data_IF_822451746522
#
_entry.id   IF_822451746522
#
_cell.length_a   1.000
_cell.length_b   1.000
_cell.length_c   1.000
_cell.angle_alpha   90.00
_cell.angle_beta   90.00
_cell.angle_gamma   90.00
#
_symmetry.space_group_name_H-M   'P 1'
#
loop_
_entity.id
_entity.type
_entity.pdbx_description
1 polymer ?
#
# COMPACT_ATOMS: atom_id res chain seq x y z
N UNK A 1 5.51 -5.45 9.76
CA UNK A 1 5.51 -5.04 11.09
C UNK A 1 5.73 -3.44 10.84
N UNK A 2 5.12 -2.99 11.64
CA UNK A 2 5.07 -1.36 11.69
C UNK A 2 6.23 -0.87 11.92
N UNK A 3 7.06 -0.02 10.93
CA UNK A 3 8.29 -0.12 11.49
C UNK A 3 9.06 1.12 11.28
N UNK A 4 9.68 2.21 12.27
CA UNK A 4 9.57 3.78 12.57
C UNK A 4 9.41 4.08 11.58
N UNK A 5 7.91 4.79 11.68
CA UNK A 5 7.65 6.26 11.02
C UNK A 5 8.41 7.28 11.71
N UNK A 6 7.48 8.64 11.25
CA UNK A 6 7.61 9.71 12.50
C UNK A 6 7.36 9.77 14.08
N UNK A 7 8.21 10.38 14.33
CA UNK A 7 7.89 10.08 16.30
C UNK A 7 6.83 10.16 16.47
N UNK A 8 6.04 9.47 17.40
CA UNK A 8 4.88 9.43 17.98
C UNK A 8 4.78 10.51 18.43
N UNK A 9 3.71 11.07 18.21
CA UNK A 9 2.98 12.73 19.05
C UNK A 9 2.15 12.04 20.21
N UNK A 10 1.88 12.74 21.31
CA UNK A 10 0.93 12.70 21.86
C UNK A 10 -0.96 12.86 21.58
N UNK A 11 -0.53 13.80 20.34
CA UNK A 11 -1.86 13.95 19.37
C UNK A 11 -1.70 12.64 18.53
N UNK A 12 -0.84 12.15 17.99
CA UNK A 12 -0.73 11.56 17.09
C UNK A 12 -1.78 10.08 17.88
N UNK A 13 -1.17 9.56 19.39
CA UNK A 13 -1.50 8.65 19.72
C UNK A 13 -3.50 8.95 20.04
N UNK A 14 -3.77 9.96 21.13
CA UNK A 14 -4.82 10.54 21.18
C UNK A 14 -5.95 10.30 19.66
N UNK A 15 -5.21 10.32 18.41
CA UNK A 15 -6.14 10.03 17.09
C UNK A 15 -6.23 8.95 16.70
N UNK A 16 -5.37 8.20 16.92
CA UNK A 16 -5.05 6.98 16.71
C UNK A 16 -5.96 6.11 17.41
N UNK A 17 -6.19 6.09 18.95
CA UNK A 17 -7.05 5.70 20.27
C UNK A 17 -8.51 6.01 19.59
N UNK A 18 -8.64 7.19 19.48
CA UNK A 18 -9.76 7.31 18.99
C UNK A 18 -10.93 6.84 17.55
N UNK A 19 -9.77 6.77 16.73
CA UNK A 19 -10.07 5.80 15.66
C UNK A 19 -10.43 4.74 15.83
N UNK A 20 -9.57 3.65 16.74
CA UNK A 20 -8.97 2.47 17.65
C UNK A 20 -10.31 2.17 18.10
N UNK A 21 -10.89 3.19 18.93
CA UNK A 21 -12.16 2.72 19.88
C UNK A 21 -13.35 2.46 18.82
N UNK A 22 -13.39 2.92 17.18
CA UNK A 22 -14.59 3.15 16.81
C UNK A 22 -14.77 2.28 15.73
N UNK A 23 -13.55 1.42 15.68
CA UNK A 23 -13.23 0.03 14.79
C UNK A 23 -13.96 -0.96 15.19
N UNK A 24 -15.03 -1.16 14.19
CA UNK A 24 -15.65 -2.10 14.07
C UNK A 24 -15.56 -3.72 13.60
N UNK A 25 -14.84 -4.55 14.60
CA UNK A 25 -14.39 -5.95 13.81
C UNK A 25 -15.19 -6.91 12.75
N UNK A 26 -16.84 -6.68 13.46
CA UNK A 26 -17.35 -7.47 12.31
C UNK A 26 -17.90 -6.80 10.91
N UNK A 27 -17.67 -5.48 11.25
CA UNK A 27 -17.71 -4.91 9.60
C UNK A 27 -16.58 -5.20 9.01
N UNK A 28 -14.90 -5.00 9.66
CA UNK A 28 -13.82 -5.22 8.61
C UNK A 28 -14.18 -6.98 8.26
N UNK A 29 -14.53 -7.85 8.61
CA UNK A 29 -14.72 -9.03 8.47
C UNK A 29 -15.68 -9.05 7.47
N UNK A 30 -16.74 -8.91 7.57
CA UNK A 30 -17.47 -8.52 6.32
C UNK A 30 -17.41 -8.22 4.91
N UNK A 31 -15.99 -7.13 4.96
CA UNK A 31 -15.96 -6.47 3.68
C UNK A 31 -14.49 -7.61 3.14
N UNK A 32 -13.86 -7.71 4.46
CA UNK A 32 -12.84 -8.96 3.56
C UNK A 32 -13.93 -10.23 2.88
N UNK A 33 -14.59 -10.81 3.85
CA UNK A 33 -15.53 -12.04 3.15
C UNK A 33 -15.82 -11.27 2.07
N UNK A 34 -16.17 -10.08 1.60
CA UNK A 34 -17.12 -9.86 0.43
C UNK A 34 -15.32 -9.78 -0.93
N UNK A 35 -14.77 -8.93 -0.84
CA UNK A 35 -13.55 -8.64 -1.23
C UNK A 35 -12.87 -10.41 -1.63
N UNK A 36 -12.61 -11.46 -0.97
CA UNK A 36 -12.13 -12.55 -1.30
C UNK A 36 -13.72 -13.38 -2.29
N UNK A 37 -14.63 -13.46 -1.55
CA UNK A 37 -15.42 -13.80 -2.48
C UNK A 37 -15.68 -13.43 -3.97
N UNK A 38 -15.27 -11.89 -4.58
CA UNK A 38 -15.65 -11.73 -5.41
C UNK A 38 -14.00 -11.66 -6.06
N UNK A 39 -12.97 -11.84 -5.62
CA UNK A 39 -11.54 -12.16 -6.01
C UNK A 39 -11.19 -13.04 -6.44
N UNK A 40 -11.89 -14.73 -5.60
CA UNK A 40 -12.30 -15.54 -6.26
C UNK A 40 -12.84 -15.65 -7.33
N UNK A 41 -13.51 -15.52 -7.67
CA UNK A 41 -14.49 -15.02 -8.66
C UNK A 41 -13.97 -14.74 -9.86
N UNK A 42 -13.04 -13.79 -9.60
CA UNK A 42 -12.33 -12.80 -10.54
C UNK A 42 -11.32 -13.94 -11.38
N UNK A 43 -11.01 -14.40 -12.51
CA UNK A 43 -9.66 -14.53 -13.11
C UNK A 43 -8.14 -14.23 -12.93
N UNK A 44 -8.18 -12.29 -12.92
CA UNK A 44 -7.61 -11.88 -12.59
C UNK A 44 -8.16 -10.32 -12.12
N UNK A 45 -7.41 -9.46 -11.29
CA UNK A 45 -7.57 -7.93 -10.76
C UNK A 45 -7.12 -7.05 -11.62
N UNK A 46 -8.27 -6.36 -12.18
CA UNK A 46 -7.62 -4.66 -12.59
C UNK A 46 -7.42 -3.26 -11.56
N UNK A 47 -6.38 -3.20 -11.44
CA UNK A 47 -6.43 -1.63 -10.71
C UNK A 47 -6.64 -0.38 -11.90
N UNK A 48 -7.18 0.41 -11.61
CA UNK A 48 -7.79 1.10 -12.45
C UNK A 48 -7.94 2.51 -12.10
N UNK A 49 -6.83 3.58 -12.57
CA UNK A 49 -7.19 4.93 -12.37
C UNK A 49 -7.80 5.48 -13.37
N UNK A 50 -9.13 6.52 -13.41
CA UNK A 50 -9.71 6.77 -14.71
C UNK A 50 -9.44 7.94 -15.05
N UNK A 51 -8.64 8.76 -13.88
CA UNK A 51 -8.55 10.15 -14.32
C UNK A 51 -6.85 10.08 -15.13
N UNK A 52 -5.81 9.07 -15.00
CA UNK A 52 -4.90 9.34 -15.09
C UNK A 52 -4.65 8.37 -16.59
N UNK A 53 -6.02 7.43 -16.76
CA UNK A 53 -6.25 6.34 -17.81
C UNK A 53 -5.59 5.31 -17.72
N UNK A 54 -4.86 4.76 -16.44
CA UNK A 54 -3.98 3.85 -16.28
C UNK A 54 -4.76 2.49 -15.88
N UNK A 55 -4.25 1.15 -16.43
CA UNK A 55 -4.75 0.05 -16.17
C UNK A 55 -3.41 -1.39 -15.33
N UNK A 56 -3.80 -1.39 -14.68
CA UNK A 56 -2.94 -2.70 -14.37
C UNK A 56 -3.51 -3.94 -13.63
N UNK A 57 -2.74 -5.05 -14.44
CA UNK A 57 -3.60 -6.76 -14.27
C UNK A 57 -2.87 -7.68 -12.73
N UNK A 58 -3.36 -8.04 -12.41
CA UNK A 58 -2.81 -8.54 -10.95
C UNK A 58 -3.17 -9.71 -11.00
N UNK A 59 -2.26 -11.08 -11.38
CA UNK A 59 -2.72 -12.71 -11.50
C UNK A 59 -3.02 -13.29 -9.75
N UNK A 60 -3.71 -13.03 -9.19
CA UNK A 60 -4.03 -13.18 -7.62
C UNK A 60 -4.56 -14.21 -7.49
N UNK A 61 -4.02 -15.51 -8.06
CA UNK A 61 -4.66 -16.72 -7.55
C UNK A 61 -3.64 -17.67 -7.71
N UNK A 62 -2.39 -17.02 -8.26
CA UNK A 62 -1.11 -17.76 -7.86
C UNK A 62 -0.81 -18.25 -7.05
N UNK A 63 -0.01 -19.62 -6.81
CA UNK A 63 0.47 -19.89 -5.76
C UNK A 63 1.12 -19.83 -4.84
N UNK A 64 2.49 -18.78 -5.66
CA UNK A 64 3.45 -17.68 -5.16
C UNK A 64 3.20 -16.96 -4.29
N UNK A 65 1.96 -16.39 -4.23
CA UNK A 65 1.68 -15.43 -3.63
C UNK A 65 0.59 -15.77 -2.01
N UNK A 66 0.84 -14.63 -1.09
CA UNK A 66 0.26 -15.22 0.33
C UNK A 66 -0.45 -13.66 0.71
N UNK A 67 -1.85 -14.32 1.28
CA UNK A 67 -2.90 -13.69 1.83
C UNK A 67 -2.51 -13.22 3.25
N UNK A 68 -2.83 -11.81 3.45
CA UNK A 68 -2.67 -11.45 5.17
C UNK A 68 -3.68 -11.20 5.36
N UNK A 69 -4.59 -10.85 6.81
CA UNK A 69 -5.70 -10.48 7.05
C UNK A 69 -5.17 -9.54 8.94
N UNK A 70 -5.44 -8.74 8.59
CA UNK A 70 -4.96 -7.88 9.98
C UNK A 70 -6.82 -6.81 10.22
N UNK A 71 -7.35 -8.11 10.12
CA UNK A 71 -9.00 -7.69 10.62
C UNK A 71 -10.00 -8.42 11.42
N UNK A 72 -10.76 -7.97 12.13
CA UNK A 72 -11.94 -8.92 12.99
C UNK A 72 -11.72 -8.98 14.46
N UNK A 73 -12.34 -10.00 15.16
CA UNK A 73 -12.21 -9.87 16.44
C UNK A 73 -10.29 -11.14 16.50
N UNK A 74 -9.82 -10.17 17.12
CA UNK A 74 -8.65 -11.36 18.15
C UNK A 74 -8.91 -12.61 18.81
N UNK A 75 -8.33 -13.76 18.19
CA UNK A 75 -8.62 -14.87 18.83
C UNK A 75 -7.80 -15.30 19.90
N UNK A 76 -7.61 -15.89 20.69
CA UNK A 76 -6.39 -16.44 21.65
C UNK A 76 -5.53 -17.23 21.11
N UNK A 77 -4.50 -16.11 21.35
CA UNK A 77 -3.01 -16.52 21.10
C UNK A 77 -2.42 -15.91 19.45
N UNK A 78 -3.75 -14.50 18.84
CA UNK A 78 -3.42 -13.88 17.69
C UNK A 78 -2.95 -12.88 18.03
N UNK A 79 -2.23 -12.11 17.25
CA UNK A 79 -1.64 -10.99 17.16
C UNK A 79 -2.16 -9.95 15.78
N UNK A 80 -2.54 -8.72 16.64
CA UNK A 80 -3.04 -7.45 15.29
C UNK A 80 -2.49 -5.95 15.05
N UNK A 81 -2.05 -5.54 14.12
CA UNK A 81 -1.74 -4.02 14.56
C UNK A 81 -3.04 -3.15 14.71
N UNK A 82 -2.41 -2.35 15.56
CA UNK A 82 -3.58 -1.30 15.86
C UNK A 82 -3.38 0.10 15.39
N UNK A 83 -4.21 0.89 14.70
CA UNK A 83 -5.91 0.03 14.44
C UNK A 83 -5.56 -1.07 13.42
N UNK A 84 -6.32 -1.68 13.56
CA UNK A 84 -6.69 -2.43 12.40
C UNK A 84 -7.22 -2.44 10.75
N UNK A 85 -7.58 -3.27 10.37
CA UNK A 85 -8.08 -3.09 8.84
C UNK A 85 -7.27 -2.94 7.95
N UNK A 86 -6.56 -4.23 8.01
CA UNK A 86 -5.64 -4.44 6.29
C UNK A 86 -5.99 -5.64 5.65
N UNK A 87 -6.25 -5.95 4.64
CA UNK A 87 -5.81 -7.18 3.93
C UNK A 87 -4.49 -6.60 2.98
N UNK A 88 -3.82 -7.59 3.05
CA UNK A 88 -2.62 -7.63 2.05
C UNK A 88 -1.95 -8.82 1.61
N UNK A 89 -1.39 -8.66 -0.10
CA UNK A 89 -1.11 -9.49 -0.65
C UNK A 89 0.61 -9.66 -1.03
N UNK A 90 1.89 -10.54 -0.54
CA UNK A 90 2.99 -10.67 -0.71
C UNK A 90 3.09 -11.97 -1.46
N UNK A 91 4.41 -11.95 -1.60
CA UNK A 91 4.85 -13.31 -2.74
C UNK A 91 5.21 -13.89 -1.32
N UNK A 92 5.01 -15.58 -1.30
CA UNK A 92 4.98 -16.56 -0.17
C UNK A 92 6.45 -17.00 0.72
N UNK A 93 7.66 -16.58 -0.31
CA UNK A 93 8.84 -16.41 0.26
C UNK A 93 9.30 -15.24 0.49
N UNK A 94 8.96 -14.21 0.40
CA UNK A 94 9.17 -13.06 1.12
C UNK A 94 10.21 -12.27 2.47
N UNK A 95 10.24 -13.87 2.96
CA UNK A 95 11.17 -13.93 4.21
C UNK A 95 12.44 -14.70 4.27
N UNK A 96 12.34 -15.04 3.37
CA UNK A 96 13.77 -15.82 2.64
C UNK A 96 14.23 -14.88 1.95
N UNK A 97 15.76 -14.53 1.97
CA UNK A 97 16.55 -14.46 0.62
C UNK A 97 16.65 -14.51 -0.48
N UNK A 98 15.50 -14.89 -1.34
CA UNK A 98 15.11 -15.38 -2.05
C UNK A 98 14.27 -14.21 -3.13
N UNK A 99 14.33 -13.07 -2.82
CA UNK A 99 13.45 -11.80 -3.70
C UNK A 99 13.19 -12.03 -5.24
N UNK A 100 12.93 -13.58 -5.77
CA UNK A 100 13.08 -13.97 -7.17
C UNK A 100 11.74 -14.03 -7.13
N UNK A 101 11.00 -14.13 -6.17
CA UNK A 101 9.47 -14.30 -5.96
C UNK A 101 8.78 -12.88 -6.37
N UNK A 102 7.81 -12.50 -7.07
CA UNK A 102 7.38 -11.37 -7.61
C UNK A 102 6.17 -11.59 -7.59
N UNK A 103 5.05 -10.46 -7.42
CA UNK A 103 3.66 -10.43 -7.87
C UNK A 103 3.64 -10.31 -8.96
N UNK A 104 2.82 -11.20 -10.05
CA UNK A 104 2.73 -11.35 -11.05
C UNK A 104 1.61 -10.78 -11.24
N UNK A 105 2.20 -8.75 -11.55
CA UNK A 105 1.47 -7.31 -11.58
C UNK A 105 1.96 -6.92 -12.93
N UNK A 106 1.37 -6.24 -13.93
CA UNK A 106 1.44 -5.81 -15.47
C UNK A 106 0.34 -5.18 -15.84
N UNK A 107 1.04 -3.42 -16.45
CA UNK A 107 0.54 -2.44 -17.21
C UNK A 107 1.20 -1.11 -16.65
N UNK A 108 0.25 -0.10 -16.54
CA UNK A 108 0.47 0.99 -16.30
C UNK A 108 -0.26 1.56 -14.63
N UNK A 109 0.66 2.25 -13.67
CA UNK A 109 -0.33 1.89 -12.21
C UNK A 109 -0.09 3.83 -12.04
N UNK A 110 -1.16 4.51 -11.66
CA UNK A 110 -1.21 5.81 -10.92
C UNK A 110 -1.24 5.91 -9.66
N UNK A 111 0.13 5.98 -9.00
CA UNK A 111 0.58 6.13 -7.71
C UNK A 111 0.50 7.37 -7.38
N UNK A 112 -0.72 7.71 -7.11
CA UNK A 112 -1.27 8.92 -6.13
C UNK A 112 -1.77 9.13 -5.27
N UNK A 113 -1.26 9.42 -4.35
CA UNK A 113 -1.77 9.95 -2.82
C UNK A 113 -0.61 10.04 -1.87
N UNK A 114 -0.72 8.91 -0.31
CA UNK A 114 0.01 9.52 0.54
C UNK A 114 1.04 8.08 0.48
N UNK A 115 2.17 8.92 0.81
CA UNK A 115 3.41 7.92 1.18
C UNK A 115 3.53 7.95 2.69
N UNK A 116 3.81 6.37 2.74
CA UNK A 116 3.86 5.92 3.95
C UNK A 116 5.45 5.17 4.13
N UNK A 117 6.73 6.02 4.99
CA UNK A 117 7.97 5.67 4.28
C UNK A 117 8.45 4.75 6.12
N UNK A 118 8.26 3.63 6.14
CA UNK A 118 9.03 3.03 7.11
C UNK A 118 10.30 2.87 7.03
N UNK A 119 10.63 3.16 8.10
CA UNK A 119 12.45 2.81 8.30
C UNK A 119 12.99 1.50 9.11
N UNK A 120 14.00 0.80 9.09
CA UNK A 120 14.39 -0.62 9.61
C UNK A 120 15.57 0.09 9.76
N UNK A 121 16.26 -1.30 10.55
CA UNK A 121 17.67 -2.00 10.75
C UNK A 121 18.26 -2.04 9.66
N UNK A 122 19.34 -2.20 8.78
CA UNK A 122 20.84 -2.10 9.23
C UNK A 122 20.96 -0.21 9.40
N UNK A 123 20.60 0.50 9.51
CA UNK A 123 21.29 1.95 9.71
C UNK A 123 19.93 2.90 8.89
N UNK A 124 19.19 3.87 9.39
CA UNK A 124 18.44 5.14 9.16
C UNK A 124 19.11 6.33 9.43
N UNK A 125 18.67 7.95 9.09
CA UNK A 125 19.02 9.08 9.64
C UNK A 125 17.02 9.66 10.00
N UNK A 126 16.56 9.93 10.84
CA UNK A 126 15.52 10.57 10.83
C UNK A 126 15.28 11.55 10.15
N UNK A 127 16.56 12.71 9.20
CA UNK A 127 16.83 13.37 8.54
C UNK A 127 16.17 13.26 7.11
N UNK A 128 17.07 12.16 6.95
CA UNK A 128 17.27 11.10 5.49
C UNK A 128 15.68 10.74 5.01
N UNK A 129 15.38 9.87 5.99
CA UNK A 129 13.63 9.62 5.97
C UNK A 129 12.68 10.70 5.84
N UNK A 130 13.39 11.78 6.61
CA UNK A 130 11.65 12.99 6.22
C UNK A 130 12.65 13.80 5.17
N UNK A 131 13.59 13.43 4.41
CA UNK A 131 13.93 14.15 3.35
C UNK A 131 13.33 13.48 2.41
N UNK A 132 13.35 12.38 1.84
CA UNK A 132 12.58 11.03 1.00
C UNK A 132 11.36 11.48 1.33
N UNK A 133 10.43 11.59 2.08
CA UNK A 133 9.09 11.58 2.67
C UNK A 133 8.48 12.84 1.88
N UNK A 134 9.17 14.38 2.39
CA UNK A 134 8.82 15.07 2.12
C UNK A 134 8.80 15.30 0.36
N UNK A 135 10.14 14.72 -0.15
CA UNK A 135 10.22 14.84 -1.85
C UNK A 135 8.53 14.03 -2.22
N UNK A 136 8.48 12.83 -1.62
CA UNK A 136 7.36 11.73 -1.93
C UNK A 136 5.85 12.20 -1.40
N UNK A 137 6.18 13.44 -0.84
CA UNK A 137 4.86 13.79 -0.43
C UNK A 137 3.89 14.82 -1.31
N UNK A 138 4.36 14.94 -2.72
CA UNK A 138 4.07 15.77 -3.63
C UNK A 138 3.11 14.63 -4.38
N UNK A 139 3.27 13.21 -4.14
CA UNK A 139 2.06 12.34 -4.76
C UNK A 139 1.19 12.33 -4.43
N UNK A 140 0.33 12.85 -2.74
CA UNK A 140 -0.33 13.20 -2.62
C UNK A 140 -1.47 13.99 -3.64
N UNK A 141 -0.98 15.00 -4.29
CA UNK A 141 -1.74 15.19 -5.14
C UNK A 141 -1.73 15.49 -6.67
N UNK A 142 -0.45 14.66 -6.69
CA UNK A 142 -0.03 14.23 -8.54
C UNK A 142 0.43 12.96 -8.76
N UNK A 143 -0.02 12.36 -9.87
CA UNK A 143 0.37 11.18 -9.41
C UNK A 143 2.06 10.78 -10.27
N UNK A 144 2.55 10.21 -10.12
CA UNK A 144 3.60 9.43 -10.79
C UNK A 144 3.60 7.85 -11.45
N UNK A 145 3.14 8.17 -12.65
CA UNK A 145 2.93 7.13 -13.71
C UNK A 145 3.73 5.87 -13.14
N UNK A 146 3.46 4.94 -13.32
CA UNK A 146 4.47 3.57 -13.24
C UNK A 146 4.42 2.84 -13.99
N UNK A 147 5.63 1.71 -14.83
CA UNK A 147 5.33 1.28 -16.07
C UNK A 147 5.59 -0.62 -15.22
N UNK A 148 4.86 -1.49 -15.03
CA UNK A 148 5.31 -1.78 -14.33
C UNK A 148 5.08 -3.34 -15.51
N UNK A 149 6.05 -4.27 -15.40
CA UNK A 149 6.73 -5.52 -16.14
C UNK A 149 6.98 -6.67 -14.82
N UNK A 150 6.00 -7.66 -15.06
CA UNK A 150 6.04 -8.78 -13.68
C UNK A 150 6.85 -8.53 -12.59
N UNK A 151 5.68 -7.53 -11.54
CA UNK A 151 5.97 -7.45 -10.24
C UNK A 151 7.32 -6.05 -10.26
N UNK A 152 7.75 -5.61 -11.68
CA UNK A 152 9.25 -4.84 -11.55
C UNK A 152 8.25 -3.51 -11.97
N UNK A 153 8.89 -2.32 -11.61
CA UNK A 153 8.76 -0.81 -12.37
C UNK A 153 10.18 -0.58 -13.16
N UNK A 154 9.84 -0.59 -14.61
CA UNK A 154 10.57 -0.32 -15.35
C UNK A 154 10.72 0.74 -15.79
N UNK A 155 10.02 1.70 -15.42
CA UNK A 155 10.16 3.56 -15.81
C UNK A 155 8.81 3.97 -14.79
N UNK A 156 8.90 5.30 -14.95
CA UNK A 156 8.42 6.48 -13.88
C UNK A 156 8.05 7.61 -14.71
N UNK A 157 7.38 8.42 -14.44
CA UNK A 157 7.21 9.71 -14.89
C UNK A 157 6.05 10.22 -14.64
N UNK A 158 6.24 11.73 -14.61
CA UNK A 158 5.22 12.74 -13.76
C UNK A 158 4.27 12.59 -14.76
N UNK A 159 3.00 12.61 -13.83
CA UNK A 159 1.62 13.19 -14.62
C UNK A 159 1.33 14.39 -14.83
N UNK A 160 2.23 15.65 -14.49
CA UNK A 160 2.23 16.93 -14.14
C UNK A 160 4.14 17.67 -13.57
N UNK A 161 4.29 18.81 -14.21
CA UNK A 161 5.35 18.84 -13.47
C UNK A 161 5.58 19.22 -12.05
N UNK A 162 4.36 18.72 -11.18
CA UNK A 162 4.82 19.10 -9.94
C UNK A 162 4.70 17.77 -8.97
N UNK A 163 4.69 16.78 -9.79
CA UNK A 163 4.84 15.46 -9.29
C UNK A 163 6.56 14.94 -9.45
N UNK A 164 7.32 16.48 -10.38
CA UNK A 164 8.73 15.75 -10.67
C UNK A 164 10.15 15.37 -9.46
N UNK A 165 9.17 15.95 -8.15
CA UNK A 165 10.21 15.87 -7.02
C UNK A 165 9.74 14.69 -6.72
N UNK A 166 8.83 14.16 -6.74
CA UNK A 166 8.32 12.38 -6.39
C UNK A 166 9.14 11.20 -7.53
N UNK A 167 9.15 11.39 -8.41
CA UNK A 167 9.51 11.05 -9.91
C UNK A 167 11.24 10.54 -9.54
N UNK A 168 11.90 11.96 -9.27
CA UNK A 168 13.80 12.33 -9.00
C UNK A 168 13.92 11.24 -7.38
N UNK A 169 12.71 11.35 -6.78
CA UNK A 169 13.42 10.62 -5.59
C UNK A 169 13.10 9.50 -5.43
N UNK A 170 11.93 9.04 -6.26
CA UNK A 170 11.69 7.17 -6.63
C UNK A 170 12.74 7.10 -7.42
N UNK A 171 13.61 7.46 -8.22
CA UNK A 171 14.20 6.98 -8.83
C UNK A 171 15.78 7.09 -8.33
N UNK A 172 16.44 7.81 -7.24
CA UNK A 172 17.23 7.58 -6.45
C UNK A 172 17.24 6.25 -5.35
N UNK A 173 16.21 6.14 -5.42
CA UNK A 173 15.96 5.07 -4.44
C UNK A 173 16.38 3.87 -5.08
N UNK A 174 15.53 3.44 -6.45
CA UNK A 174 15.87 2.89 -7.38
C UNK A 174 17.28 2.57 -7.85
N UNK A 175 18.30 3.92 -7.52
CA UNK A 175 19.42 3.77 -8.10
C UNK A 175 20.51 3.27 -6.97
N UNK A 176 19.86 3.91 -5.76
CA UNK A 176 20.48 2.89 -4.65
C UNK A 176 20.87 1.87 -4.04
N UNK A 177 19.46 1.42 -4.65
CA UNK A 177 18.61 0.10 -4.64
C UNK A 177 17.59 -0.71 -5.34
N UNK A 178 18.13 -1.50 -6.33
CA UNK A 178 16.93 -1.76 -7.60
C UNK A 178 16.20 -2.69 -6.77
N UNK A 179 15.91 -3.34 -5.80
CA UNK A 179 14.85 -3.85 -4.93
C UNK A 179 13.80 -2.94 -4.73
N UNK A 180 13.85 -2.01 -4.69
CA UNK A 180 12.78 -0.84 -4.69
C UNK A 180 11.97 -0.81 -6.60
N UNK A 181 12.11 -1.16 -6.96
CA UNK A 181 12.01 -1.48 -8.33
C UNK A 181 10.55 -2.30 -7.72
N UNK A 182 10.44 -2.92 -7.28
CA UNK A 182 9.91 -4.55 -6.79
C UNK A 182 8.79 -3.98 -6.02
N UNK A 183 7.28 -3.70 -6.84
CA UNK A 183 6.04 -4.04 -6.03
C UNK A 183 6.00 -5.43 -4.78
N UNK A 184 6.37 -5.25 -4.23
CA UNK A 184 6.37 -6.50 -3.20
C UNK A 184 5.33 -6.54 -2.06
N UNK A 185 4.54 -5.36 -2.17
CA UNK A 185 3.05 -5.74 -2.01
C UNK A 185 2.16 -4.90 -2.27
N UNK A 186 0.84 -5.51 -1.84
CA UNK A 186 -0.59 -5.04 -2.41
C UNK A 186 -1.48 -4.99 -1.31
N UNK A 187 -1.57 -3.92 -0.13
CA UNK A 187 -2.98 -3.70 0.39
C UNK A 187 -3.74 -2.98 0.29
N UNK A 188 -5.19 -3.33 1.12
CA UNK A 188 -6.40 -2.99 1.03
C UNK A 188 -6.70 -2.64 2.43
N UNK A 189 -6.89 -1.14 2.45
CA UNK A 189 -7.06 -0.25 3.61
C UNK A 189 -8.59 -0.64 3.51
N UNK A 190 -9.40 -1.66 4.86
CA UNK A 190 -10.55 -1.26 5.09
C UNK A 190 -11.46 -0.58 6.55
N UNK A 191 -10.48 -0.16 6.94
CA UNK A 191 -11.03 0.95 8.27
C UNK A 191 -11.53 2.03 7.58
N UNK A 192 -12.88 2.40 8.08
CA UNK A 192 -13.79 3.07 7.88
C UNK A 192 -14.12 4.31 8.53
N UNK A 193 -13.45 3.83 10.01
CA UNK A 193 -13.02 4.69 10.83
C UNK A 193 -12.05 5.87 11.69
N UNK A 194 -10.90 4.96 10.32
CA UNK A 194 -9.66 5.38 10.60
C UNK A 194 -9.88 7.17 9.84
N UNK A 195 -9.40 8.06 10.60
CA UNK A 195 -8.68 9.82 9.85
C UNK A 195 -7.35 9.10 9.49
N UNK A 196 -7.59 9.88 8.18
CA UNK A 196 -5.89 9.73 7.96
C UNK A 196 -5.19 11.41 8.78
N UNK A 197 -4.08 11.10 9.75
CA UNK A 197 -3.40 11.79 10.27
C UNK A 197 -1.77 12.37 9.19
N UNK A 198 -2.02 13.70 9.69
CA UNK A 198 -0.64 14.65 8.61
C UNK A 198 0.66 13.59 8.85
N UNK A 199 1.50 14.23 7.91
CA UNK A 199 3.02 13.56 8.10
C UNK A 199 3.09 11.96 7.51
N UNK A 200 4.40 11.37 7.66
CA UNK A 200 4.52 10.02 7.82
C UNK A 200 3.70 9.41 9.18
N UNK A 201 2.78 8.61 9.15
CA UNK A 201 2.58 7.73 9.77
C UNK A 201 2.02 6.09 9.12
N UNK A 202 2.60 5.49 9.73
CA UNK A 202 2.27 4.09 9.44
C UNK A 202 1.00 3.76 9.82
N UNK A 203 0.18 4.06 11.06
CA UNK A 203 -1.00 3.89 10.86
C UNK A 203 -2.08 4.09 9.95
N UNK A 204 -1.63 5.29 8.72
CA UNK A 204 -2.61 5.56 7.74
C UNK A 204 -2.79 4.58 6.78
N UNK A 205 -2.27 3.43 6.75
CA UNK A 205 -2.26 2.05 6.01
C UNK A 205 -3.16 1.62 5.67
N UNK A 206 -4.13 1.70 6.62
CA UNK A 206 -5.50 0.57 7.05
C UNK A 206 -6.30 1.77 6.47
N UNK A 207 -6.41 2.88 6.28
CA UNK A 207 -7.15 3.87 5.73
C UNK A 207 -8.70 3.54 4.79
N UNK A 208 -9.30 3.68 4.82
CA UNK A 208 -10.60 3.52 3.89
C UNK A 208 -11.37 4.55 3.84
N UNK A 209 -10.72 4.80 2.18
CA UNK A 209 -11.62 5.97 1.28
C UNK A 209 -13.08 5.71 1.45
N UNK A 210 -13.98 5.36 2.25
CA UNK A 210 -15.37 5.63 2.13
C UNK A 210 -15.77 3.99 2.09
N UNK A 211 -16.82 3.59 1.84
CA UNK A 211 -17.52 2.10 1.82
C UNK A 211 -16.45 1.05 1.21
N UNK A 212 -15.84 1.44 0.18
CA UNK A 212 -14.92 0.63 -0.61
C UNK A 212 -13.64 0.63 -0.42
N UNK A 213 -13.44 1.10 0.72
CA UNK A 213 -11.46 0.53 1.01
C UNK A 213 -10.50 1.75 0.26
N UNK A 214 -9.26 1.78 0.53
CA UNK A 214 -8.74 1.71 -0.61
C UNK A 214 -7.18 1.15 -0.54
N UNK A 215 -6.61 0.97 -1.87
CA UNK A 215 -5.02 0.15 -2.30
C UNK A 215 -4.36 1.21 -2.00
N UNK A 216 -3.13 0.42 -1.37
CA UNK A 216 -1.52 1.15 -1.47
C UNK A 216 -0.37 -0.39 -2.25
N UNK A 217 0.32 0.31 -2.24
CA UNK A 217 1.42 -0.30 -2.93
C UNK A 217 2.64 -0.49 -2.25
N UNK A 218 3.48 -1.35 -1.63
CA UNK A 218 4.76 -1.28 -0.55
C UNK A 218 6.10 -1.88 -2.13
N UNK A 219 7.01 -0.87 -1.76
CA UNK A 219 8.16 -1.04 -2.31
C UNK A 219 9.40 -1.00 -1.43
N UNK A 220 10.12 -1.58 -1.48
CA UNK A 220 11.13 -2.64 -0.93
C UNK A 220 10.86 -3.27 0.39
N UNK A 221 11.62 -3.84 1.29
CA UNK A 221 10.96 -4.55 2.36
C UNK A 221 11.74 -4.35 3.30
N UNK A 222 12.11 -4.20 4.73
CA UNK A 222 12.79 -4.51 5.44
C UNK A 222 12.74 -5.66 6.28
N UNK A 223 14.39 -6.05 6.56
CA UNK A 223 15.41 -5.90 6.89
C UNK A 223 15.94 -5.89 5.31
N UNK A 224 15.86 -6.45 4.40
CA UNK A 224 16.32 -6.60 3.27
C UNK A 224 16.70 -4.62 2.63
N UNK A 225 16.01 -3.85 2.33
CA UNK A 225 16.19 -2.72 2.05
C UNK A 225 16.45 -1.53 4.02
N UNK A 226 16.42 -0.66 3.33
CA UNK A 226 16.82 0.30 4.62
C UNK A 226 14.99 1.10 4.95
N UNK A 227 14.52 1.00 3.95
CA UNK A 227 12.64 1.26 3.85
C UNK A 227 11.79 0.87 3.24
N UNK A 228 10.69 0.67 4.09
CA UNK A 228 10.13 0.14 3.33
C UNK A 228 8.93 1.74 2.51
N UNK A 229 8.20 1.40 1.19
CA UNK A 229 7.48 2.71 1.33
C UNK A 229 6.43 2.22 0.93
N UNK A 230 5.37 2.43 1.74
CA UNK A 230 4.14 2.03 0.91
C UNK A 230 3.35 3.57 0.19
N UNK A 231 2.19 3.61 -0.49
CA UNK A 231 1.92 4.50 -1.39
C UNK A 231 0.20 4.50 -1.63
N UNK A 232 -0.35 4.89 -0.79
CA UNK A 232 -2.22 4.85 -0.10
C UNK A 232 -2.52 5.65 -1.69
N UNK A 233 -3.13 4.94 -2.32
CA UNK A 233 -3.83 5.59 -3.34
C UNK A 233 -5.43 5.20 -3.64
N UNK A 234 -5.77 6.22 -3.14
CA UNK A 234 -7.54 6.53 -2.84
C UNK A 234 -8.31 6.79 -4.10
N UNK A 235 -7.37 6.89 -5.32
CA UNK A 235 -8.44 6.67 -6.39
C UNK A 235 -8.09 5.82 -7.20
N UNK A 236 -7.85 4.76 -7.07
CA UNK A 236 -7.57 3.08 -7.89
C UNK A 236 -8.53 2.63 -7.27
N UNK A 237 -9.49 2.00 -8.31
CA UNK A 237 -10.38 0.81 -8.36
C UNK A 237 -9.95 -0.17 -8.65
N UNK A 238 -10.96 -1.50 -8.07
CA UNK A 238 -10.03 -2.56 -7.98
C UNK A 238 -11.21 -3.43 -8.95
N UNK A 239 -11.14 -3.78 -10.17
CA UNK A 239 -12.30 -4.99 -11.22
C UNK A 239 -11.96 -5.94 -11.23
N UNK A 240 -12.92 -6.83 -11.24
CA UNK A 240 -12.92 -8.33 -11.65
C UNK A 240 -11.97 -8.14 -13.03
N UNK A 241 -12.20 -9.36 -13.44
CA UNK A 241 -12.01 -9.48 -15.35
C UNK A 241 -13.09 -9.10 -15.71
N UNK A 242 -14.83 -8.95 -15.40
CA UNK A 242 -15.58 -9.08 -16.04
C UNK A 242 -16.45 -7.67 -15.86
N UNK A 243 -15.17 -6.59 -15.72
CA UNK A 243 -15.22 -4.49 -15.21
C UNK A 243 -16.00 -5.13 -13.90
N UNK A 244 -16.27 -5.71 -12.97
CA UNK A 244 -17.57 -5.27 -11.69
C UNK A 244 -16.17 -5.09 -10.59
N UNK A 245 -16.73 -3.93 -9.91
CA UNK A 245 -16.64 -3.50 -8.74
C UNK A 245 -15.79 -4.53 -7.47
N UNK A 246 -14.84 -4.52 -7.21
CA UNK A 246 -13.96 -5.88 -6.21
C UNK A 246 -13.65 -4.83 -4.76
N UNK A 247 -13.27 -3.75 -5.24
CA UNK A 247 -12.90 -2.79 -4.06
C UNK A 247 -11.97 -1.85 -4.40
N UNK A 248 -12.11 -0.52 -3.79
CA UNK A 248 -11.56 1.14 -3.86
C UNK A 248 -12.41 1.90 -4.71
N UNK A 249 -11.77 2.77 -4.98
CA UNK A 249 -12.01 4.34 -6.10
C UNK A 249 -12.75 5.56 -4.78
N UNK A 250 -13.17 6.53 -5.95
CA UNK A 250 -13.41 7.59 -5.19
C UNK A 250 -15.47 7.08 -5.75
N UNK A 251 -16.39 7.77 -4.56
CA UNK A 251 -17.49 7.85 -4.93
C UNK A 251 -17.57 9.27 -6.04
#
# INVERSE_FOLDING_TARGET
MACNSTPTSVESIEHFLECGEKTDPYEQEKISEQFFAKGEAASHLKFVDEKCKTVTIFRHLDDGIQWHEQIGELQWGEQQLFPSGEISVLPVDIFTLNLNVKLDINGKLALKGIPVLHSGTPSFLPDDQERIFQALYAMRNHAVIASVHEGVITNIEASDPSAQSAVDMLQAMFDVDSRYRIIIEIGFGVNRHLKLFPGNSAMNEVYANNINGTVHFGLGLIPHTQYHLDIICPSIKVLSDKDELVFGGMK
#
